data_IF_886138493382
#
_entry.id   IF_886138493382
#
_cell.length_a   1.000
_cell.length_b   1.000
_cell.length_c   1.000
_cell.angle_alpha   90.00
_cell.angle_beta   90.00
_cell.angle_gamma   90.00
#
_symmetry.space_group_name_H-M   'P 1'
#
loop_
_entity.id
_entity.type
_entity.pdbx_description
1 polymer ?
#
# COMPACT_ATOMS: atom_id res chain seq x y z
N UNK A 1 5.23 9.91 -1.90
CA UNK A 1 4.46 8.64 -2.71
C UNK A 1 4.67 7.74 -2.57
N UNK A 2 3.56 6.68 -2.60
CA UNK A 2 3.76 5.33 -2.55
C UNK A 2 2.80 4.65 -3.90
N UNK A 3 3.47 3.95 -4.37
CA UNK A 3 2.86 3.00 -5.71
C UNK A 3 2.36 1.90 -5.24
N UNK A 4 1.41 1.22 -5.85
CA UNK A 4 0.18 0.26 -5.71
C UNK A 4 -0.05 -0.37 -6.87
N UNK A 5 -0.26 -1.46 -6.86
CA UNK A 5 -0.66 -2.64 -7.63
C UNK A 5 -2.40 -2.69 -7.46
N UNK A 6 -3.33 -2.24 -7.85
CA UNK A 6 -4.89 -2.71 -7.88
C UNK A 6 -4.54 -4.51 -8.00
N UNK A 7 -5.62 -4.84 -7.07
CA UNK A 7 -5.92 -6.54 -7.50
C UNK A 7 -7.06 -6.84 -8.46
N UNK A 8 -7.89 -5.99 -9.47
CA UNK A 8 -8.98 -6.51 -10.17
C UNK A 8 -8.62 -7.59 -10.89
N UNK A 9 -7.46 -7.38 -11.84
CA UNK A 9 -6.71 -8.46 -12.93
C UNK A 9 -6.31 -10.02 -12.04
N UNK A 10 -6.34 -10.16 -10.65
CA UNK A 10 -6.52 -11.31 -9.76
C UNK A 10 -7.15 -11.38 -9.28
N UNK A 11 -8.45 -10.92 -9.01
CA UNK A 11 -9.74 -11.35 -9.03
C UNK A 11 -9.76 -11.08 -7.77
N UNK A 12 -9.52 -10.07 -7.14
CA UNK A 12 -9.56 -9.80 -5.80
C UNK A 12 -9.90 -7.65 -5.94
N UNK A 13 -10.72 -8.02 -6.21
CA UNK A 13 -11.06 -6.36 -6.67
C UNK A 13 -11.09 -5.30 -5.03
N UNK A 14 -11.25 -5.32 -4.24
CA UNK A 14 -10.92 -4.61 -3.11
C UNK A 14 -9.50 -4.70 -2.38
N UNK A 15 -8.95 -5.45 -2.93
CA UNK A 15 -7.35 -5.54 -2.73
C UNK A 15 -6.32 -4.72 -3.37
N UNK A 16 -5.51 -4.11 -2.63
CA UNK A 16 -4.04 -4.47 -3.39
C UNK A 16 -3.06 -4.91 -3.15
N UNK A 17 -1.87 -4.95 -4.03
CA UNK A 17 -0.46 -6.07 -3.62
C UNK A 17 0.66 -4.71 -3.07
N UNK A 18 0.80 -5.14 -2.28
CA UNK A 18 2.16 -4.42 -1.54
C UNK A 18 3.48 -5.50 -1.61
N UNK A 19 4.55 -5.02 -2.87
CA UNK A 19 5.88 -5.66 -2.49
C UNK A 19 6.43 -5.18 -1.57
N UNK A 20 7.10 -6.04 -0.71
CA UNK A 20 8.21 -5.91 0.55
C UNK A 20 9.63 -6.24 -0.02
N UNK A 21 10.10 -6.25 -0.85
CA UNK A 21 11.48 -6.75 -1.82
C UNK A 21 12.19 -5.13 -1.88
N UNK A 22 12.41 -4.49 -0.70
CA UNK A 22 12.92 -3.29 -0.45
C UNK A 22 13.32 -3.67 0.98
N UNK A 23 13.91 -2.09 1.02
CA UNK A 23 14.62 -2.06 2.79
C UNK A 23 13.60 -1.40 3.30
N UNK A 24 13.90 -1.74 4.78
CA UNK A 24 12.94 -1.60 5.80
C UNK A 24 12.75 -0.34 5.94
N UNK A 25 13.29 0.83 5.94
CA UNK A 25 12.98 2.10 5.73
C UNK A 25 11.87 2.61 4.92
N UNK A 26 12.62 2.13 3.64
CA UNK A 26 10.91 2.11 2.70
C UNK A 26 10.10 1.72 3.06
N UNK A 27 9.69 0.43 3.43
CA UNK A 27 8.67 0.08 4.02
C UNK A 27 7.90 0.82 4.95
N UNK A 28 8.72 0.99 6.01
CA UNK A 28 8.10 1.83 7.22
C UNK A 28 7.56 3.26 6.61
N UNK A 29 8.04 4.03 5.84
CA UNK A 29 7.57 5.32 5.18
C UNK A 29 6.17 5.17 4.33
N UNK A 30 6.19 3.95 3.61
CA UNK A 30 5.49 3.46 3.02
C UNK A 30 4.02 3.67 3.83
N UNK A 31 4.00 2.05 4.60
CA UNK A 31 3.41 2.32 5.51
C UNK A 31 2.40 3.44 6.52
N UNK A 32 3.91 4.51 6.54
CA UNK A 32 3.25 5.70 7.50
C UNK A 32 2.42 6.68 6.91
N UNK A 33 2.66 6.60 5.47
CA UNK A 33 1.57 7.31 4.41
C UNK A 33 0.49 6.82 4.16
N UNK A 34 0.23 5.28 3.86
CA UNK A 34 -1.31 4.64 4.05
C UNK A 34 -1.66 4.70 5.48
N UNK A 35 -1.53 4.80 6.35
CA UNK A 35 -1.79 4.99 7.45
C UNK A 35 -2.66 6.65 7.83
N UNK A 36 -1.54 7.26 7.78
CA UNK A 36 -2.51 8.48 7.40
C UNK A 36 -3.68 9.03 6.48
N UNK A 37 -3.27 8.73 5.16
CA UNK A 37 -4.54 7.93 4.34
C UNK A 37 -5.59 7.78 4.94
N UNK A 38 -5.45 6.35 5.29
CA UNK A 38 -6.59 5.93 5.91
C UNK A 38 -7.15 6.54 7.32
N UNK A 39 -6.42 7.51 7.87
CA UNK A 39 -6.94 7.98 9.09
C UNK A 39 -8.11 9.61 8.51
N UNK A 40 -7.86 9.90 6.87
CA UNK A 40 -8.01 11.04 6.24
C UNK A 40 -9.73 10.23 5.96
N UNK A 41 -9.71 9.19 5.71
CA UNK A 41 -11.20 8.55 5.11
C UNK A 41 -12.17 7.84 6.07
N UNK A 42 -11.69 7.78 7.66
CA UNK A 42 -12.51 7.36 8.42
C UNK A 42 -13.32 8.56 9.08
#
# INVERSE_FOLDING_TARGET
>A
MVALVPCDDFGMPDHVRLSYATSMETIKKGMDRIAELISQLA
#
